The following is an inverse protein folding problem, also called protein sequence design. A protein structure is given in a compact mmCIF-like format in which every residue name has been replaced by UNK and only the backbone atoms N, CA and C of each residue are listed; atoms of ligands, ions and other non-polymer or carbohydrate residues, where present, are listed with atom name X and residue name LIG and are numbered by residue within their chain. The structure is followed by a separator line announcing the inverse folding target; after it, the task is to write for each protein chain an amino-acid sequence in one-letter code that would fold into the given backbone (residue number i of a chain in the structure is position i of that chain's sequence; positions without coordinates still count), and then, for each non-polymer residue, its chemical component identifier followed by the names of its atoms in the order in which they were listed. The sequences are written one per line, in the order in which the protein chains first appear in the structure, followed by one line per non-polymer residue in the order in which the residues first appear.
data_IF_521841862049
#
_entry.id   IF_521841862049
#
_cell.length_a   1.000
_cell.length_b   1.000
_cell.length_c   1.000
_cell.angle_alpha   90.00
_cell.angle_beta   90.00
_cell.angle_gamma   90.00
#
_symmetry.space_group_name_H-M   'P 1'
#
loop_
_entity.id
_entity.type
_entity.pdbx_description
1 polymer ?
#
# COMPACT_ATOMS: atom_id res chain seq x y z
N UNK A 1 1.81 21.25 -8.12
CA UNK A 1 2.54 21.55 -9.87
C UNK A 1 3.34 20.39 -10.26
N UNK A 2 3.35 19.60 -11.26
CA UNK A 2 3.96 18.02 -11.14
C UNK A 2 4.25 18.68 -13.05
N UNK A 3 5.52 18.66 -12.68
CA UNK A 3 5.94 19.25 -14.09
C UNK A 3 6.13 17.52 -14.68
N UNK A 4 4.84 16.72 -15.80
CA UNK A 4 4.93 15.44 -16.42
C UNK A 4 5.95 15.78 -17.61
N UNK A 5 6.84 15.03 -17.49
CA UNK A 5 6.96 14.19 -18.84
C UNK A 5 7.80 14.60 -19.35
N UNK A 6 8.65 15.04 -20.05
CA UNK A 6 9.07 15.44 -21.23
C UNK A 6 9.56 13.79 -22.69
N UNK A 7 8.97 13.71 -23.26
CA UNK A 7 8.78 12.58 -24.40
C UNK A 7 10.47 11.69 -24.40
N UNK A 8 10.25 10.64 -24.14
CA UNK A 8 11.15 9.61 -24.40
C UNK A 8 11.17 9.53 -25.74
N UNK A 9 11.79 9.69 -26.87
CA UNK A 9 11.74 9.19 -28.13
C UNK A 9 12.87 7.87 -28.05
N UNK A 10 11.50 6.77 -28.55
CA UNK A 10 12.43 5.81 -29.06
C UNK A 10 13.00 5.79 -30.18
N UNK A 11 14.48 6.23 -29.54
CA UNK A 11 15.08 5.94 -31.14
C UNK A 11 15.68 4.66 -31.57
N UNK A 12 14.98 3.93 -32.42
CA UNK A 12 15.09 2.40 -32.67
C UNK A 12 16.62 2.44 -33.48
N UNK A 13 17.38 1.09 -32.53
CA UNK A 13 18.73 1.23 -33.00
C UNK A 13 18.85 0.60 -34.54
N UNK A 14 19.19 1.44 -35.43
CA UNK A 14 19.33 0.87 -36.71
C UNK A 14 20.23 0.30 -36.72
N UNK A 15 20.09 -1.55 -36.97
CA UNK A 15 21.03 -2.54 -37.31
C UNK A 15 21.41 -2.65 -38.54
N UNK A 16 23.14 -2.07 -38.45
CA UNK A 16 22.93 -2.37 -40.06
C UNK A 16 23.53 -3.37 -40.19
N UNK A 17 22.62 -4.20 -40.89
CA UNK A 17 22.81 -5.90 -41.45
C UNK A 17 23.85 -5.90 -42.82
N UNK A 18 25.34 -5.73 -42.20
CA UNK A 18 26.71 -5.93 -42.73
C UNK A 18 27.05 -7.07 -42.72
N UNK A 19 25.89 -7.52 -44.05
CA UNK A 19 26.25 -9.07 -44.54
C UNK A 19 27.52 -9.32 -45.13
N UNK A 20 29.24 -9.30 -44.12
CA UNK A 20 29.85 -9.73 -44.52
C UNK A 20 30.07 -11.20 -45.13
N UNK A 21 29.83 -11.06 -46.93
CA UNK A 21 30.01 -12.58 -47.47
C UNK A 21 31.83 -12.53 -47.20
N UNK A 22 32.19 -13.80 -46.72
CA UNK A 22 33.22 -14.33 -46.29
C UNK A 22 34.34 -13.76 -47.70
N UNK A 23 34.99 -12.72 -47.61
CA UNK A 23 35.72 -12.00 -48.12
C UNK A 23 37.03 -12.83 -48.55
N UNK A 24 37.04 -14.22 -48.35
CA UNK A 24 37.99 -15.15 -49.13
C UNK A 24 37.92 -16.28 -49.74
N UNK A 25 36.60 -16.70 -50.04
CA UNK A 25 35.80 -17.91 -50.59
C UNK A 25 35.69 -17.90 -52.13
N UNK A 26 35.11 -16.48 -52.95
CA UNK A 26 35.34 -16.63 -54.30
C UNK A 26 36.39 -16.91 -54.49
N UNK A 27 37.65 -15.91 -53.96
CA UNK A 27 38.86 -16.38 -54.66
C UNK A 27 39.85 -17.14 -54.90
N UNK A 28 39.62 -18.01 -53.74
CA UNK A 28 40.13 -19.62 -53.73
C UNK A 28 39.03 -20.32 -54.55
N UNK A 29 37.79 -20.05 -54.72
CA UNK A 29 37.00 -20.85 -56.03
C UNK A 29 37.54 -21.10 -57.54
N UNK A 30 37.66 -19.74 -57.50
CA UNK A 30 38.41 -19.26 -58.62
C UNK A 30 39.74 -19.60 -59.05
N UNK A 31 40.63 -19.56 -58.30
CA UNK A 31 41.87 -20.32 -58.15
C UNK A 31 41.70 -21.88 -58.37
N UNK A 32 41.13 -22.65 -57.75
CA UNK A 32 40.57 -23.57 -57.99
C UNK A 32 39.97 -24.75 -59.40
N UNK A 33 38.78 -23.74 -59.79
CA UNK A 33 38.57 -24.15 -61.13
C UNK A 33 39.20 -23.21 -61.93
N UNK A 34 40.33 -22.42 -62.22
CA UNK A 34 41.03 -21.97 -63.28
C UNK A 34 41.94 -23.10 -63.31
N UNK A 35 42.49 -23.52 -61.74
CA UNK A 35 43.28 -25.30 -61.92
C UNK A 35 42.91 -25.71 -62.39
N UNK A 36 41.79 -26.52 -62.73
CA UNK A 36 41.32 -27.62 -63.05
C UNK A 36 40.84 -27.94 -64.71
N UNK A 37 40.59 -26.34 -65.12
CA UNK A 37 40.56 -25.69 -66.52
C UNK A 37 41.94 -26.02 -67.24
N UNK A 38 42.89 -25.52 -66.49
CA UNK A 38 44.06 -25.72 -67.18
C UNK A 38 44.45 -26.72 -67.15
N UNK A 39 44.00 -27.68 -66.48
CA UNK A 39 44.46 -28.94 -65.78
C UNK A 39 43.73 -30.01 -67.30
N UNK A 40 42.36 -29.39 -67.78
CA UNK A 40 41.73 -30.38 -68.53
C UNK A 40 42.50 -29.93 -69.71
N UNK A 41 43.31 -28.71 -70.29
CA UNK A 41 43.47 -28.20 -71.44
C UNK A 41 44.80 -29.31 -71.61
N UNK A 42 45.57 -29.00 -70.30
CA UNK A 42 46.94 -29.81 -70.42
C UNK A 42 46.87 -31.25 -71.00
N UNK A 43 45.88 -31.64 -70.17
CA UNK A 43 45.47 -33.22 -70.36
C UNK A 43 44.89 -33.51 -71.80
N UNK A 44 43.93 -32.75 -72.42
CA UNK A 44 43.71 -32.88 -73.67
C UNK A 44 44.63 -32.25 -74.68
N UNK A 45 45.67 -31.71 -74.58
CA UNK A 45 46.79 -31.46 -75.28
C UNK A 45 47.57 -32.86 -75.68
N UNK A 46 47.70 -33.47 -74.56
CA UNK A 46 48.85 -34.69 -74.17
C UNK A 46 48.06 -35.33 -75.05
N UNK A 47 46.94 -35.84 -74.71
CA UNK A 47 45.79 -36.64 -75.35
C UNK A 47 45.77 -36.85 -76.70
N UNK A 48 46.29 -35.71 -77.58
CA UNK A 48 45.88 -35.29 -78.67
C UNK A 48 47.39 -35.91 -79.31
N UNK A 49 48.27 -35.15 -78.72
CA UNK A 49 49.68 -35.50 -79.34
C UNK A 49 50.39 -37.23 -79.02
N UNK A 50 49.66 -37.96 -78.04
CA UNK A 50 50.06 -39.01 -77.39
C UNK A 50 49.23 -40.06 -78.78
N UNK A 51 48.62 -39.69 -79.73
CA UNK A 51 47.78 -40.57 -80.44
C UNK A 51 47.02 -41.40 -80.19
N UNK A 52 46.24 -41.37 -79.35
CA UNK A 52 45.50 -41.87 -78.55
C UNK A 52 44.36 -43.20 -79.24
N UNK A 53 44.52 -44.24 -79.20
CA UNK A 53 44.13 -45.51 -80.52
C UNK A 53 42.18 -45.31 -80.44
N UNK A 54 41.84 -45.49 -81.67
CA UNK A 54 40.62 -45.06 -82.06
C UNK A 54 39.41 -46.17 -81.64
N UNK A 55 39.53 -46.63 -80.35
CA UNK A 55 38.87 -47.68 -79.32
C UNK A 55 37.94 -46.43 -78.41
N UNK A 56 37.09 -47.49 -78.52
CA UNK A 56 35.38 -46.65 -77.20
C UNK A 56 36.26 -47.11 -76.41
N UNK A 57 36.67 -47.64 -75.71
CA UNK A 57 37.38 -48.41 -74.27
C UNK A 57 38.75 -47.62 -73.86
N UNK A 58 39.74 -47.10 -74.54
CA UNK A 58 40.78 -46.66 -74.86
C UNK A 58 40.59 -45.33 -74.16
N UNK A 59 39.81 -44.10 -75.03
CA UNK A 59 38.85 -42.94 -74.59
C UNK A 59 38.46 -42.86 -72.85
N UNK A 60 37.31 -44.24 -72.56
CA UNK A 60 37.51 -44.37 -71.39
C UNK A 60 38.09 -44.25 -69.89
N UNK A 61 39.42 -45.34 -70.46
CA UNK A 61 40.29 -45.23 -69.68
C UNK A 61 40.68 -43.83 -69.36
N UNK A 62 41.13 -43.10 -70.55
CA UNK A 62 42.06 -42.12 -70.25
C UNK A 62 41.36 -40.60 -69.67
N UNK A 63 40.35 -40.30 -70.03
CA UNK A 63 39.08 -39.69 -69.60
C UNK A 63 39.67 -39.65 -67.90
N UNK A 64 38.64 -40.81 -67.85
CA UNK A 64 38.97 -41.58 -66.28
C UNK A 64 39.90 -41.02 -65.48
N UNK A 65 41.02 -41.25 -66.03
CA UNK A 65 42.31 -41.00 -65.25
C UNK A 65 42.95 -39.32 -65.38
N UNK A 66 42.19 -38.62 -66.31
CA UNK A 66 42.49 -37.11 -66.01
C UNK A 66 41.31 -36.55 -65.51
N UNK A 67 40.14 -36.74 -65.46
CA UNK A 67 39.16 -36.84 -64.23
C UNK A 67 38.95 -37.07 -62.74
N UNK A 68 39.92 -38.06 -62.37
CA UNK A 68 40.21 -38.62 -61.15
C UNK A 68 40.71 -37.32 -59.81
N UNK A 69 41.97 -37.00 -60.71
CA UNK A 69 42.55 -35.89 -59.86
C UNK A 69 41.95 -34.46 -59.95
N UNK A 70 41.09 -34.28 -60.37
CA UNK A 70 40.26 -33.12 -60.71
C UNK A 70 39.11 -33.24 -59.55
N UNK A 71 38.52 -34.65 -59.67
CA UNK A 71 37.53 -34.47 -58.92
C UNK A 71 38.19 -34.34 -57.34
N UNK A 72 39.04 -34.98 -57.43
CA UNK A 72 39.87 -35.11 -55.96
C UNK A 72 40.03 -33.48 -55.38
N UNK A 73 40.48 -33.07 -56.36
CA UNK A 73 40.99 -31.09 -55.75
C UNK A 73 40.01 -30.77 -55.56
N UNK A 74 38.86 -30.62 -56.61
CA UNK A 74 37.29 -29.87 -55.98
C UNK A 74 37.14 -30.80 -54.88
N UNK A 75 37.02 -31.83 -54.35
CA UNK A 75 36.62 -32.39 -53.28
C UNK A 75 37.30 -31.77 -52.06
N UNK A 76 38.91 -31.58 -51.90
CA UNK A 76 39.70 -31.14 -50.95
C UNK A 76 39.67 -29.48 -50.71
N UNK A 77 39.00 -28.97 -51.73
CA UNK A 77 39.10 -27.55 -51.65
C UNK A 77 37.42 -27.22 -51.09
N UNK A 78 36.73 -27.73 -51.30
CA UNK A 78 35.22 -28.00 -50.72
C UNK A 78 35.06 -28.21 -48.86
N UNK A 79 36.07 -29.41 -48.83
CA UNK A 79 36.36 -29.42 -47.71
C UNK A 79 37.48 -28.53 -46.40
N UNK A 80 38.26 -28.03 -47.08
CA UNK A 80 39.02 -26.58 -46.79
C UNK A 80 37.66 -25.88 -46.50
N UNK A 81 37.31 -25.30 -47.48
CA UNK A 81 36.10 -24.49 -47.60
C UNK A 81 35.03 -24.62 -46.30
N UNK A 82 35.33 -25.33 -45.77
CA UNK A 82 33.87 -25.88 -45.36
C UNK A 82 34.56 -26.16 -43.65
N UNK A 83 36.10 -26.55 -43.67
CA UNK A 83 36.53 -26.63 -42.30
C UNK A 83 36.79 -24.80 -41.63
N UNK A 84 37.02 -24.12 -42.72
CA UNK A 84 36.93 -22.77 -42.23
C UNK A 84 35.89 -21.57 -42.00
N UNK A 85 34.48 -22.18 -42.37
CA UNK A 85 33.12 -21.66 -42.12
C UNK A 85 32.83 -22.26 -40.63
N UNK A 86 32.97 -24.01 -40.26
CA UNK A 86 32.91 -24.12 -38.99
C UNK A 86 34.18 -23.65 -37.71
N UNK A 87 35.29 -23.00 -38.49
CA UNK A 87 35.90 -22.35 -37.41
C UNK A 87 35.59 -20.93 -37.03
N UNK A 88 34.82 -20.00 -37.80
CA UNK A 88 34.07 -18.96 -37.39
C UNK A 88 32.80 -19.14 -36.93
N UNK A 89 31.88 -20.00 -37.23
CA UNK A 89 31.06 -20.41 -36.37
C UNK A 89 31.15 -20.63 -35.07
N UNK A 90 32.40 -21.63 -34.96
CA UNK A 90 32.67 -21.86 -33.31
C UNK A 90 33.22 -20.83 -32.62
N UNK A 91 33.45 -19.63 -33.36
CA UNK A 91 34.08 -18.35 -32.87
C UNK A 91 33.19 -17.46 -32.51
N UNK A 92 31.65 -17.09 -33.21
CA UNK A 92 30.67 -16.73 -32.79
C UNK A 92 29.92 -17.39 -31.99
N UNK A 93 29.95 -18.57 -31.84
CA UNK A 93 29.45 -19.55 -30.26
C UNK A 93 30.01 -19.06 -29.19
N UNK A 94 31.54 -19.10 -29.13
CA UNK A 94 32.29 -18.28 -28.59
C UNK A 94 31.75 -16.89 -27.52
N UNK A 95 31.71 -16.29 -28.38
CA UNK A 95 31.40 -15.01 -28.46
C UNK A 95 29.39 -14.76 -27.65
N UNK A 96 28.67 -15.15 -28.48
CA UNK A 96 27.32 -15.53 -27.76
C UNK A 96 27.09 -16.07 -26.34
N UNK A 97 27.78 -16.98 -26.14
CA UNK A 97 27.76 -17.91 -24.60
C UNK A 97 28.43 -16.65 -23.75
N UNK A 98 29.98 -15.66 -24.26
CA UNK A 98 29.62 -14.67 -22.94
C UNK A 98 29.04 -13.62 -23.06
N UNK A 99 28.49 -13.32 -24.01
CA UNK A 99 27.56 -11.97 -24.22
C UNK A 99 26.16 -12.72 -23.36
N UNK A 100 25.85 -14.12 -23.37
CA UNK A 100 24.59 -14.61 -22.25
C UNK A 100 25.02 -14.92 -20.94
N UNK A 101 26.25 -14.82 -20.74
CA UNK A 101 27.26 -14.96 -19.35
C UNK A 101 27.16 -13.44 -18.76
N UNK A 102 27.20 -12.36 -19.65
CA UNK A 102 27.20 -11.26 -18.99
C UNK A 102 25.83 -10.65 -18.98
N UNK A 103 24.95 -11.12 -19.88
CA UNK A 103 23.70 -10.92 -20.07
C UNK A 103 22.60 -11.21 -18.35
N UNK A 104 23.14 -12.57 -18.34
CA UNK A 104 22.67 -12.92 -17.05
C UNK A 104 23.32 -12.79 -15.55
N UNK A 105 24.38 -11.88 -15.91
CA UNK A 105 24.98 -11.23 -14.21
C UNK A 105 24.13 -9.91 -14.47
N UNK A 106 23.52 -9.14 -15.54
CA UNK A 106 23.20 -8.30 -14.98
C UNK A 106 21.51 -8.38 -15.27
N UNK A 107 21.07 -9.18 -15.38
CA UNK A 107 19.92 -9.70 -14.66
C UNK A 107 19.63 -9.81 -13.41
N UNK A 108 20.90 -10.58 -12.72
CA UNK A 108 20.61 -11.36 -11.31
C UNK A 108 20.98 -10.03 -10.79
N UNK A 109 22.18 -8.81 -10.84
CA UNK A 109 21.87 -7.45 -10.19
C UNK A 109 20.84 -6.64 -10.39
N UNK A 110 20.35 -6.50 -11.59
CA UNK A 110 18.53 -6.21 -11.24
C UNK A 110 17.62 -6.81 -10.57
N UNK A 111 17.44 -7.97 -10.70
CA UNK A 111 16.46 -8.39 -9.88
C UNK A 111 16.77 -8.16 -8.12
N UNK A 112 18.23 -7.96 -7.76
CA UNK A 112 18.67 -7.37 -6.64
C UNK A 112 17.98 -6.07 -6.15
N UNK A 113 18.68 -5.09 -6.97
CA UNK A 113 17.95 -3.84 -6.87
C UNK A 113 16.13 -3.95 -6.75
N UNK A 114 15.62 -4.60 -7.67
CA UNK A 114 14.21 -4.67 -7.85
C UNK A 114 13.64 -5.73 -6.52
N UNK A 115 14.46 -6.46 -5.49
CA UNK A 115 14.44 -6.97 -4.43
C UNK A 115 14.22 -5.98 -3.50
N UNK A 116 15.52 -5.02 -3.46
CA UNK A 116 15.85 -4.36 -2.29
C UNK A 116 14.51 -2.75 -2.43
N UNK A 117 14.41 -2.79 -3.53
CA UNK A 117 13.14 -1.49 -3.78
C UNK A 117 12.00 -2.22 -3.79
N UNK A 118 11.38 -2.92 -3.90
CA UNK A 118 10.36 -3.99 -2.96
C UNK A 118 10.46 -3.93 -1.53
N UNK A 119 11.67 -4.07 -1.02
CA UNK A 119 11.40 -3.88 0.60
C UNK A 119 11.72 -2.35 0.90
N UNK A 120 12.16 -1.53 0.07
CA UNK A 120 11.94 0.25 0.81
C UNK A 120 10.64 0.57 0.67
N UNK A 121 9.81 -0.07 -0.65
CA UNK A 121 8.16 0.27 -0.49
C UNK A 121 7.12 0.01 0.89
N UNK A 122 7.79 -1.79 0.91
CA UNK A 122 7.33 -2.43 1.97
C UNK A 122 7.56 -1.65 3.14
N UNK A 123 8.40 -1.28 3.74
CA UNK A 123 8.65 0.08 4.75
C UNK A 123 8.24 1.44 4.67
N UNK A 124 8.03 1.83 3.08
CA UNK A 124 7.57 3.42 3.52
C UNK A 124 6.00 3.09 3.54
N UNK A 125 5.31 1.64 2.93
CA UNK A 125 3.96 1.22 3.33
C UNK A 125 3.58 1.64 4.58
N UNK A 126 4.11 1.01 5.71
CA UNK A 126 4.35 0.61 7.37
C UNK A 126 4.43 1.87 7.65
N UNK A 127 5.48 2.63 7.14
CA UNK A 127 5.63 4.20 8.13
C UNK A 127 4.49 5.25 7.78
N UNK A 128 3.96 4.92 6.50
CA UNK A 128 2.35 5.43 6.08
C UNK A 128 1.29 5.30 7.13
N UNK A 129 1.53 4.01 6.80
CA UNK A 129 0.48 3.47 7.78
C UNK A 129 0.01 4.09 9.18
N UNK A 130 1.50 3.69 9.99
CA UNK A 130 1.36 4.20 11.18
C UNK A 130 1.36 5.46 11.01
N UNK A 131 1.56 6.74 10.13
CA UNK A 131 1.24 8.28 10.43
C UNK A 131 0.24 8.60 10.03
N UNK A 132 -0.65 7.48 9.41
CA UNK A 132 -2.55 7.36 9.27
C UNK A 132 -3.11 7.02 10.71
N UNK A 133 -2.64 6.21 11.40
CA UNK A 133 -3.26 5.81 12.90
C UNK A 133 -2.78 6.77 13.46
N UNK A 134 -1.87 7.48 13.61
CA UNK A 134 -1.20 8.65 13.96
C UNK A 134 -2.32 9.90 14.09
N UNK A 135 -2.95 10.20 13.27
CA UNK A 135 -3.82 11.72 12.26
C UNK A 135 -5.07 10.93 12.68
N UNK A 136 -5.29 9.55 12.78
CA UNK A 136 -7.01 9.19 12.91
C UNK A 136 -7.22 9.10 14.76
N UNK A 137 -5.99 8.97 15.02
CA UNK A 137 -6.31 9.32 16.65
C UNK A 137 -6.35 10.68 17.09
N UNK A 138 -5.20 11.29 16.40
CA UNK A 138 -5.51 12.83 17.01
C UNK A 138 -6.85 13.65 16.47
N UNK A 139 -7.64 13.36 15.16
CA UNK A 139 -8.65 13.57 14.90
C UNK A 139 -9.96 12.81 15.51
N UNK A 140 -9.86 11.76 16.49
CA UNK A 140 -10.95 11.04 17.25
C UNK A 140 -10.64 12.22 18.63
N UNK A 141 -9.61 12.37 18.92
CA UNK A 141 -9.16 13.41 20.18
C UNK A 141 -9.85 14.20 19.68
N UNK A 142 -9.24 15.22 18.80
CA UNK A 142 -10.33 16.58 18.82
C UNK A 142 -11.63 16.25 18.60
N UNK A 143 -12.39 15.91 18.10
CA UNK A 143 -13.32 15.06 17.94
C UNK A 143 -14.06 15.42 19.89
N UNK A 144 -13.67 14.28 20.05
CA UNK A 144 -14.25 13.90 21.71
C UNK A 144 -13.80 15.29 22.54
N UNK A 145 -12.57 16.14 22.73
CA UNK A 145 -12.73 17.55 23.27
C UNK A 145 -14.05 18.06 22.44
N UNK A 146 -13.99 18.38 21.41
CA UNK A 146 -15.61 19.19 20.91
C UNK A 146 -16.62 18.70 21.67
N UNK A 147 -16.56 17.15 21.56
CA UNK A 147 -18.18 16.68 22.53
C UNK A 147 -17.98 17.19 24.07
N UNK A 148 -17.26 17.15 24.63
CA UNK A 148 -16.92 17.36 25.97
C UNK A 148 -17.07 19.02 26.36
N UNK A 149 -16.96 19.64 24.92
CA UNK A 149 -17.15 21.57 24.92
C UNK A 149 -18.79 21.18 24.92
N UNK A 150 -19.85 20.43 23.73
CA UNK A 150 -20.61 20.59 23.58
C UNK A 150 -21.67 19.67 24.98
N UNK A 151 -20.90 19.38 25.54
CA UNK A 151 -21.91 18.69 26.91
C UNK A 151 -21.65 19.69 27.69
N UNK A 152 -20.23 20.14 28.07
CA UNK A 152 -20.47 21.29 29.53
C UNK A 152 -21.64 22.41 28.86
N UNK A 153 -21.74 23.07 27.57
CA UNK A 153 -22.64 23.90 27.08
C UNK A 153 -23.99 23.44 27.67
N UNK A 154 -24.56 22.27 27.28
CA UNK A 154 -25.23 21.47 27.23
C UNK A 154 -25.76 21.37 28.87
N UNK A 155 -24.91 20.75 29.76
CA UNK A 155 -24.88 20.68 31.34
C UNK A 155 -25.15 22.12 31.91
N UNK A 156 -24.66 23.68 31.35
CA UNK A 156 -24.87 24.86 31.76
C UNK A 156 -25.79 25.36 31.51
N UNK A 157 -26.49 25.25 29.85
CA UNK A 157 -28.14 25.63 29.32
C UNK A 157 -28.47 25.13 29.96
N UNK A 158 -29.39 23.61 30.69
CA UNK A 158 -30.25 23.18 30.39
C UNK A 158 -30.28 22.85 31.58
N UNK A 159 -29.58 23.06 33.38
CA UNK A 159 -29.58 22.50 34.26
C UNK A 159 -29.52 24.08 35.12
N UNK A 160 -30.71 24.75 35.36
CA UNK A 160 -30.50 25.77 36.72
C UNK A 160 -29.83 25.97 37.41
N UNK A 161 -29.04 27.35 37.37
CA UNK A 161 -27.75 27.46 38.53
C UNK A 161 -28.79 27.61 39.78
N UNK A 162 -28.63 26.76 40.70
CA UNK A 162 -28.87 27.09 42.23
C UNK A 162 -28.19 27.85 42.97
N UNK A 163 -28.12 29.31 43.13
CA UNK A 163 -27.40 29.64 43.95
C UNK A 163 -27.54 29.93 45.61
N UNK A 164 -26.78 30.03 46.08
CA UNK A 164 -26.47 29.49 47.85
C UNK A 164 -25.58 30.73 48.59
N UNK A 165 -25.54 30.92 49.49
CA UNK A 165 -24.45 31.74 50.52
C UNK A 165 -23.79 30.93 50.79
N UNK A 166 -23.16 30.56 50.57
CA UNK A 166 -21.73 29.97 51.37
C UNK A 166 -20.58 31.49 52.09
N UNK A 167 -20.54 30.70 53.50
CA UNK A 167 -19.30 30.94 54.14
C UNK A 167 -18.25 30.87 53.22
N UNK A 168 -17.34 31.56 53.24
CA UNK A 168 -16.02 32.20 52.76
C UNK A 168 -15.16 32.91 53.50
N UNK A 169 -14.21 32.49 54.40
CA UNK A 169 -13.25 33.42 55.39
C UNK A 169 -14.15 34.17 56.08
N UNK A 170 -15.34 33.59 56.62
CA UNK A 170 -16.39 34.52 57.31
C UNK A 170 -17.53 36.01 56.31
N UNK A 171 -16.99 35.66 54.95
CA UNK A 171 -17.83 36.32 54.51
C UNK A 171 -19.40 35.68 53.96
N UNK A 172 -19.95 35.79 53.58
CA UNK A 172 -21.52 35.06 52.91
C UNK A 172 -20.97 35.56 50.97
N UNK A 173 -20.80 34.55 50.62
CA UNK A 173 -20.73 34.95 49.09
C UNK A 173 -21.89 34.03 48.77
N UNK A 174 -22.48 34.73 47.53
CA UNK A 174 -23.49 33.68 46.77
C UNK A 174 -22.60 32.80 45.43
N UNK A 175 -22.92 31.81 45.53
CA UNK A 175 -22.18 30.85 44.81
C UNK A 175 -23.27 30.02 44.14
N UNK A 176 -22.96 29.49 42.92
CA UNK A 176 -23.65 28.58 42.47
C UNK A 176 -23.51 27.00 43.55
N UNK A 177 -24.28 26.41 43.64
CA UNK A 177 -24.71 25.20 44.63
C UNK A 177 -25.12 24.07 44.03
N UNK A 178 -25.71 24.55 42.50
CA UNK A 178 -25.95 23.00 41.88
C UNK A 178 -25.35 22.24 41.60
N UNK A 179 -26.18 20.82 41.95
CA UNK A 179 -25.48 19.87 41.52
C UNK A 179 -24.93 19.76 40.11
N UNK A 180 -24.99 19.95 39.03
CA UNK A 180 -24.88 20.16 37.89
C UNK A 180 -23.97 21.45 37.32
N UNK A 181 -23.84 22.66 37.76
CA UNK A 181 -23.54 23.75 37.86
C UNK A 181 -22.07 24.08 38.26
N UNK A 182 -22.38 24.31 40.13
CA UNK A 182 -21.89 24.98 41.49
C UNK A 182 -20.21 24.78 40.68
N UNK A 183 -19.56 25.64 41.07
CA UNK A 183 -18.09 25.71 40.97
C UNK A 183 -17.67 24.44 39.89
N UNK A 184 -18.09 24.57 38.92
CA UNK A 184 -17.76 23.68 37.75
C UNK A 184 -16.44 24.36 37.11
N UNK A 185 -15.26 23.44 36.60
CA UNK A 185 -13.82 23.66 36.25
C UNK A 185 -14.65 24.30 34.66
N UNK A 186 -13.83 25.45 33.98
CA UNK A 186 -13.86 26.03 32.41
C UNK A 186 -13.10 24.99 32.00
N UNK A 187 -12.18 24.58 31.97
CA UNK A 187 -11.38 23.10 31.31
C UNK A 187 -12.30 21.94 30.70
N UNK A 188 -12.56 21.64 29.70
CA UNK A 188 -13.84 20.29 29.14
C UNK A 188 -13.59 19.29 30.24
N UNK A 189 -12.34 18.77 30.06
CA UNK A 189 -11.79 17.60 30.21
C UNK A 189 -12.08 17.36 32.02
N UNK A 190 -11.62 18.57 33.11
CA UNK A 190 -11.77 18.72 34.12
C UNK A 190 -13.37 18.98 34.64
N UNK A 191 -14.01 19.93 33.62
CA UNK A 191 -15.49 19.62 33.88
C UNK A 191 -15.70 18.12 34.12
N UNK A 192 -15.55 17.51 32.94
CA UNK A 192 -16.17 16.06 32.94
C UNK A 192 -15.91 15.01 33.57
N UNK A 193 -14.94 15.19 34.27
CA UNK A 193 -14.07 14.43 35.33
C UNK A 193 -15.15 15.20 36.43
N UNK A 194 -15.34 15.96 37.06
CA UNK A 194 -15.78 16.33 38.33
C UNK A 194 -17.95 16.59 37.91
N UNK A 195 -18.28 16.65 36.83
CA UNK A 195 -19.52 15.97 36.24
C UNK A 195 -19.72 14.76 36.86
N UNK A 196 -18.75 14.23 36.02
CA UNK A 196 -18.99 12.07 36.41
C UNK A 196 -18.79 11.69 37.85
N UNK A 197 -18.08 12.41 38.54
CA UNK A 197 -17.61 12.24 40.21
C UNK A 197 -19.17 12.60 40.84
N UNK A 198 -19.61 13.81 40.64
CA UNK A 198 -21.06 14.16 41.14
C UNK A 198 -22.23 13.56 41.01
N UNK A 199 -22.44 12.76 39.44
CA UNK A 199 -22.81 11.86 39.09
C UNK A 199 -23.27 10.46 39.90
N UNK A 200 -21.81 10.27 40.09
CA UNK A 200 -21.44 8.89 40.70
C UNK A 200 -21.64 8.63 41.84
N UNK A 201 -21.96 10.25 42.66
CA UNK A 201 -22.22 10.56 44.32
C UNK A 201 -23.30 10.60 44.77
N UNK A 202 -24.14 11.11 43.41
CA UNK A 202 -25.45 11.49 43.48
C UNK A 202 -26.30 10.15 43.56
N UNK A 203 -25.34 8.90 42.35
CA UNK A 203 -26.68 7.98 41.88
C UNK A 203 -26.16 6.90 43.22
N UNK A 204 -27.28 6.79 43.96
CA UNK A 204 -26.75 5.64 45.49
C UNK A 204 -26.97 4.19 44.99
N UNK A 205 -25.64 3.53 45.35
CA UNK A 205 -25.57 2.29 45.49
C UNK A 205 -25.50 2.17 47.46
N UNK A 206 -25.09 2.75 48.18
CA UNK A 206 -25.15 2.66 49.49
C UNK A 206 -26.06 4.06 49.75
N UNK A 207 -26.61 3.66 51.35
CA UNK A 207 -27.36 4.86 51.57
C UNK A 207 -26.54 5.49 52.66
N UNK A 208 -25.72 6.89 51.89
CA UNK A 208 -25.30 7.90 52.74
C UNK A 208 -26.06 9.30 52.88
N UNK A 209 -26.48 9.94 54.05
CA UNK A 209 -26.91 11.00 54.02
C UNK A 209 -26.79 12.10 53.18
N UNK A 210 -25.37 12.24 52.59
CA UNK A 210 -25.49 13.11 51.80
C UNK A 210 -25.53 13.06 50.59
N UNK A 211 -25.74 11.59 50.00
CA UNK A 211 -26.45 10.78 49.17
C UNK A 211 -27.79 10.60 48.25
N UNK A 212 -28.45 10.96 49.67
CA UNK A 212 -29.74 10.70 49.33
C UNK A 212 -30.39 12.57 49.28
N UNK A 213 -29.39 13.22 50.16
CA UNK A 213 -30.19 14.87 49.49
C UNK A 213 -29.36 14.93 48.20
N UNK A 214 -28.37 14.95 47.34
CA UNK A 214 -27.93 14.23 46.25
C UNK A 214 -28.81 13.61 45.02
N UNK A 215 -29.54 12.60 45.69
CA UNK A 215 -30.15 11.92 44.75
C UNK A 215 -31.99 12.42 44.93
N UNK A 216 -32.07 13.44 45.74
CA UNK A 216 -33.32 14.11 45.45
C UNK A 216 -33.27 15.25 45.16
N UNK A 217 -32.35 15.67 44.65
CA UNK A 217 -31.95 16.86 43.76
C UNK A 217 -31.88 16.80 42.33
N UNK A 218 -31.10 15.50 42.06
CA UNK A 218 -31.34 14.47 40.84
C UNK A 218 -32.70 14.31 40.01
N UNK A 219 -33.62 14.03 41.54
CA UNK A 219 -34.52 13.48 41.28
C UNK A 219 -35.88 15.17 40.71
N UNK A 220 -35.33 16.18 41.16
CA UNK A 220 -36.24 17.09 41.15
C UNK A 220 -35.71 17.69 39.70
N UNK A 221 -34.33 17.20 38.61
CA UNK A 221 -34.20 17.79 37.32
C UNK A 221 -34.95 17.11 36.49
N UNK A 222 -35.52 17.56 35.49
CA UNK A 222 -35.98 17.16 34.22
C UNK A 222 -35.70 15.59 33.52
N UNK A 223 -36.81 15.03 33.74
CA UNK A 223 -36.34 13.39 33.04
C UNK A 223 -35.73 13.49 31.88
N UNK A 224 -36.05 14.29 30.66
CA UNK A 224 -35.84 14.60 29.76
C UNK A 224 -34.15 15.11 29.60
N UNK A 225 -33.75 15.68 30.07
CA UNK A 225 -32.67 16.60 30.27
C UNK A 225 -31.73 15.26 30.87
N UNK A 226 -32.21 14.30 31.60
CA UNK A 226 -30.77 13.20 32.16
C UNK A 226 -31.01 12.17 31.29
N UNK A 227 -32.26 11.81 30.17
CA UNK A 227 -32.27 11.15 29.51
C UNK A 227 -30.84 11.83 28.40
N UNK A 228 -31.30 13.08 27.74
CA UNK A 228 -30.41 13.39 27.19
C UNK A 228 -28.77 13.68 27.19
N UNK A 229 -28.53 13.93 28.46
CA UNK A 229 -26.88 13.73 29.23
C UNK A 229 -26.86 12.56 29.11
N UNK A 230 -27.71 11.29 29.46
CA UNK A 230 -26.77 9.52 29.59
C UNK A 230 -26.72 9.05 28.03
N UNK A 231 -27.61 9.85 26.88
CA UNK A 231 -27.16 9.42 25.76
C UNK A 231 -25.99 10.32 25.32
N UNK A 232 -25.86 11.40 25.69
CA UNK A 232 -24.37 12.17 25.00
C UNK A 232 -23.02 11.37 26.38
N UNK A 233 -23.29 10.92 27.12
CA UNK A 233 -22.30 9.58 28.09
C UNK A 233 -21.85 8.79 27.23
N UNK A 234 -22.83 8.02 27.33
CA UNK A 234 -22.98 7.13 26.28
C UNK A 234 -22.07 7.29 25.04
N UNK A 235 -22.66 8.02 24.23
CA UNK A 235 -21.72 8.37 23.09
C UNK A 235 -20.19 8.86 23.22
N UNK A 236 -19.64 9.29 24.18
CA UNK A 236 -18.39 9.83 24.61
C UNK A 236 -17.82 8.51 25.18
N UNK A 237 -18.68 7.26 25.77
CA UNK A 237 -17.95 6.05 25.92
C UNK A 237 -17.17 5.34 24.64
N UNK A 238 -18.58 5.26 23.78
CA UNK A 238 -18.15 5.15 22.24
C UNK A 238 -16.98 5.35 21.92
N UNK A 239 -16.41 6.48 21.81
CA UNK A 239 -15.23 6.56 21.47
C UNK A 239 -13.90 6.42 21.85
N UNK A 240 -13.94 5.67 23.04
CA UNK A 240 -13.05 5.11 24.33
C UNK A 240 -12.09 4.42 23.61
N UNK A 241 -12.77 2.69 22.65
CA UNK A 241 -11.30 2.10 21.81
C UNK A 241 -10.95 3.11 20.95
N UNK A 242 -11.17 4.06 20.56
CA UNK A 242 -10.66 4.89 19.41
C UNK A 242 -9.46 6.25 19.92
N UNK A 243 -9.48 6.66 21.01
CA UNK A 243 -8.82 7.85 21.66
C UNK A 243 -7.16 7.33 21.24
N UNK A 244 -6.21 8.61 21.86
CA UNK A 244 -4.69 8.36 22.19
C UNK A 244 -5.18 7.54 23.70
N UNK A 245 -4.01 7.19 24.10
CA UNK A 245 -4.00 7.05 25.73
C UNK A 245 -4.48 7.89 26.64
N UNK A 246 -4.09 8.88 26.17
CA UNK A 246 -3.94 10.25 27.19
C UNK A 246 -5.44 10.70 27.31
N UNK A 247 -6.54 10.65 26.56
CA UNK A 247 -7.64 10.62 26.59
C UNK A 247 -8.24 9.61 26.88
N UNK A 248 -8.03 8.48 26.38
CA UNK A 248 -9.19 7.39 27.41
C UNK A 248 -8.65 7.22 28.86
N UNK A 249 -6.97 7.87 29.38
CA UNK A 249 -7.03 7.85 30.84
C UNK A 249 -7.89 9.00 31.15
N UNK A 250 -8.92 10.07 30.67
CA UNK A 250 -9.46 10.56 31.09
C UNK A 250 -11.07 10.12 31.43
N UNK A 251 -10.96 9.12 30.57
CA UNK A 251 -12.40 8.59 30.43
C UNK A 251 -12.66 7.12 31.99
N UNK A 252 -11.28 6.39 31.56
CA UNK A 252 -10.84 5.93 33.00
C UNK A 252 -10.66 5.75 34.24
N UNK A 253 -10.85 7.40 34.66
CA UNK A 253 -10.58 7.92 35.77
C UNK A 253 -11.88 8.65 36.77
N UNK A 254 -12.94 8.38 35.70
CA UNK A 254 -13.93 8.37 36.06
C UNK A 254 -15.19 7.87 35.90
N UNK A 255 -15.09 6.26 35.55
CA UNK A 255 -15.43 5.12 35.51
C UNK A 255 -16.67 4.82 34.74
N UNK A 256 -16.67 5.72 33.72
CA UNK A 256 -17.92 6.47 32.73
C UNK A 256 -19.06 4.88 32.67
N UNK A 257 -18.38 3.88 32.41
CA UNK A 257 -19.65 2.79 31.91
C UNK A 257 -20.46 2.59 33.18
N UNK A 258 -19.79 2.86 34.45
CA UNK A 258 -20.66 2.82 35.79
C UNK A 258 -21.65 3.31 35.98
N UNK A 259 -21.05 4.95 35.68
CA UNK A 259 -21.99 6.19 35.66
C UNK A 259 -23.52 6.05 34.50
N UNK A 260 -23.06 5.69 33.54
CA UNK A 260 -23.63 5.54 32.03
C UNK A 260 -24.91 4.61 32.82
N UNK A 261 -24.51 3.30 33.26
CA UNK A 261 -25.17 2.14 33.83
C UNK A 261 -26.16 3.30 34.88
N UNK A 262 -25.46 3.33 35.83
CA UNK A 262 -26.52 3.64 36.68
C UNK A 262 -27.53 4.69 36.37
N UNK A 263 -27.28 5.84 36.00
CA UNK A 263 -27.69 6.91 35.28
C UNK A 263 -29.18 6.67 34.76
N UNK A 264 -28.64 5.65 33.30
CA UNK A 264 -29.74 4.41 33.25
C UNK A 264 -31.24 4.07 33.88
N UNK A 265 -30.33 3.27 34.96
CA UNK A 265 -31.31 2.40 35.50
C UNK A 265 -32.43 3.38 36.48
N UNK A 266 -31.31 4.78 36.93
CA UNK A 266 -32.38 5.44 37.67
C UNK A 266 -33.58 6.51 36.94
N UNK A 267 -33.23 6.45 35.30
CA UNK A 267 -34.03 6.87 34.69
C UNK A 267 -35.48 5.80 34.53
N UNK A 268 -35.14 4.61 33.89
CA UNK A 268 -36.21 3.93 34.20
C UNK A 268 -37.08 3.52 35.34
N UNK A 269 -36.23 3.89 36.36
CA UNK A 269 -36.98 3.94 37.75
C UNK A 269 -38.12 4.83 37.75
N UNK A 270 -37.00 6.34 37.13
CA UNK A 270 -38.34 7.49 37.45
C UNK A 270 -39.07 7.31 36.57
N UNK A 271 -38.87 7.05 35.09
CA UNK A 271 -39.86 6.92 34.03
C UNK A 271 -41.07 5.43 34.80
N UNK A 272 -41.02 4.65 35.13
CA UNK A 272 -41.77 3.73 35.88
C UNK A 272 -42.84 4.56 37.14
N UNK A 273 -42.17 5.78 37.25
CA UNK A 273 -43.01 6.04 38.34
C UNK A 273 -43.87 7.39 38.42
N UNK A 274 -43.06 7.79 36.87
CA UNK A 274 -44.26 9.36 36.47
C UNK A 274 -45.30 8.64 35.60
N UNK A 275 -46.29 8.27 35.76
CA UNK A 275 -47.34 7.47 34.33
C UNK A 275 -47.77 8.93 33.60
N UNK A 276 -47.63 10.20 33.96
CA UNK A 276 -48.13 11.47 33.28
C UNK A 276 -47.16 11.06 31.77
N UNK A 277 -45.92 10.51 31.76
CA UNK A 277 -45.20 10.39 30.97
C UNK A 277 -45.18 9.27 29.82
N UNK A 278 -46.08 8.32 30.23
CA UNK A 278 -46.41 6.59 29.40
C UNK A 278 -47.53 7.23 28.29
N UNK A 279 -48.44 8.18 28.96
CA UNK A 279 -49.04 8.92 28.11
C UNK A 279 -48.69 9.55 27.26
N UNK A 280 -47.85 8.89 25.87
CA UNK A 280 -47.14 9.91 24.79
C UNK A 280 -48.68 10.83 24.24
N UNK A 281 -47.87 11.61 24.18
CA UNK A 281 -48.91 13.51 23.85
C UNK A 281 -49.49 12.44 23.06
N UNK A 282 -50.84 12.77 23.89
CA UNK A 282 -52.42 12.19 23.64
C UNK A 282 -52.77 13.49 22.40
N UNK A 283 -52.95 12.65 21.31
CA UNK A 283 -53.44 13.44 20.34
C UNK A 283 -54.32 14.57 20.49
N UNK A 284 -53.49 15.66 20.86
CA UNK A 284 -54.18 16.94 20.92
C UNK A 284 -54.78 17.00 19.45
N UNK A 285 -56.35 16.91 19.47
CA UNK A 285 -57.31 16.92 18.64
C UNK A 285 -57.17 18.19 18.56
N UNK A 286 -56.61 18.79 17.64
CA UNK A 286 -56.75 20.23 16.43
C UNK A 286 -58.15 20.06 16.55
N UNK A 287 -59.47 20.09 17.14
CA UNK A 287 -60.63 20.71 16.50
C UNK A 287 -60.38 21.96 16.28
N UNK A 288 -60.24 22.26 14.79
CA UNK A 288 -61.11 23.59 14.23
C UNK A 288 -60.42 24.46 14.00
#
# INVERSE_FOLDING_TARGET
MIACGAGMTDEKPKAKRTSTLPSGAGKKLCWFGGASVLWILISGAIGLYLRVPDGANTWGDFLAGISAPAAFAMLFAAVWIQSDELREQRKELGLTREELKLTRKEFVENRKVMKEQAKQATKQAEFVAAQTDILLRDRTDEEFKVRLRLLRTFVTSTFDAKYGYVNKGGNRVLQDTGLMTGSMPSDPEKFFMKLCKRLSSALPMTPDENSEAKAAELAQMPLHALVMLNGKLRRLLEMEERLSGSMAAVLQSVNLPYVVEQLNSFNEKRWKEEPDYQAGPRDAHIDG
#
